data_IF_415543180309
#
_entry.id   IF_415543180309
#
_cell.length_a   1.000
_cell.length_b   1.000
_cell.length_c   1.000
_cell.angle_alpha   90.00
_cell.angle_beta   90.00
_cell.angle_gamma   90.00
#
_symmetry.space_group_name_H-M   'P 1'
#
loop_
_entity.id
_entity.type
_entity.pdbx_description
1 polymer ?
#
# COMPACT_ATOMS: atom_id res chain seq x y z
N UNK A 1 3.80 29.80 26.08
CA UNK A 1 3.71 29.33 24.66
C UNK A 1 4.09 28.19 24.54
N UNK A 2 3.53 27.33 23.89
CA UNK A 2 4.19 25.93 23.23
C UNK A 2 5.03 26.80 22.24
N UNK A 3 6.48 26.37 21.70
CA UNK A 3 7.25 26.59 20.96
C UNK A 3 6.71 25.86 19.58
N UNK A 4 6.54 26.55 18.81
CA UNK A 4 5.81 25.75 17.05
C UNK A 4 6.75 25.00 16.15
N UNK A 5 7.08 23.81 16.52
CA UNK A 5 8.03 22.57 16.56
C UNK A 5 8.46 22.97 14.64
N UNK A 6 9.49 23.34 14.86
CA UNK A 6 10.49 23.65 13.46
C UNK A 6 9.97 22.65 12.23
N UNK A 7 10.05 23.24 10.60
CA UNK A 7 9.80 22.58 9.62
C UNK A 7 10.44 20.99 10.06
N UNK A 8 9.74 19.68 10.06
CA UNK A 8 10.52 18.80 9.87
C UNK A 8 11.23 18.25 8.55
N UNK A 9 12.58 17.81 9.00
CA UNK A 9 13.53 17.65 7.84
C UNK A 9 13.37 16.63 7.34
N UNK A 10 12.46 15.57 7.63
CA UNK A 10 12.28 14.37 7.44
C UNK A 10 13.40 13.16 8.16
N UNK A 11 13.15 11.91 7.78
CA UNK A 11 13.56 10.88 8.70
C UNK A 11 14.37 10.19 7.09
N UNK A 12 15.68 10.12 7.20
CA UNK A 12 16.50 9.14 6.60
C UNK A 12 16.49 8.06 6.80
N UNK A 13 16.07 6.95 6.13
CA UNK A 13 15.88 5.84 6.49
C UNK A 13 16.68 5.13 5.94
N UNK A 14 16.96 3.31 6.05
CA UNK A 14 18.05 2.13 5.26
C UNK A 14 17.66 2.20 4.43
N UNK A 15 15.86 1.95 4.27
CA UNK A 15 15.40 1.81 2.61
C UNK A 15 15.37 2.92 1.37
N UNK A 16 16.07 4.42 2.15
CA UNK A 16 16.69 5.39 0.88
C UNK A 16 17.95 5.03 0.71
N UNK A 17 18.59 4.43 1.70
CA UNK A 17 20.12 4.13 1.21
C UNK A 17 20.03 3.41 0.11
N UNK A 18 19.22 2.16 0.44
CA UNK A 18 18.93 0.99 -0.76
C UNK A 18 19.02 1.63 -1.96
N UNK A 19 17.60 2.79 -2.00
CA UNK A 19 17.08 3.13 -3.34
C UNK A 19 18.58 3.83 -4.17
N UNK A 20 19.41 4.41 -3.41
CA UNK A 20 20.79 4.88 -3.28
C UNK A 20 21.63 4.88 -4.19
N UNK A 21 21.60 3.22 -3.32
CA UNK A 21 23.04 2.07 -4.20
C UNK A 21 21.95 1.61 -5.39
N UNK A 22 21.03 1.04 -5.28
CA UNK A 22 20.22 0.57 -6.76
C UNK A 22 20.66 1.63 -7.91
N UNK A 23 20.21 2.69 -7.71
CA UNK A 23 19.91 3.88 -8.71
C UNK A 23 21.40 4.15 -8.85
N UNK A 24 22.68 4.19 -8.18
CA UNK A 24 24.01 4.53 -7.64
C UNK A 24 24.39 5.68 -7.76
N UNK A 25 23.36 6.46 -6.92
CA UNK A 25 23.66 7.54 -6.87
C UNK A 25 23.89 7.89 -5.10
N UNK A 26 24.34 6.91 -4.62
CA UNK A 26 25.01 6.97 -3.01
C UNK A 26 25.84 7.65 -2.60
N UNK A 27 26.06 8.44 -1.64
CA UNK A 27 27.25 9.31 -1.56
C UNK A 27 28.08 8.37 -0.25
N UNK A 28 29.26 8.65 -0.85
CA UNK A 28 29.97 7.28 -0.04
C UNK A 28 30.45 7.95 1.41
N UNK A 29 30.06 9.59 1.38
CA UNK A 29 30.63 10.14 2.67
C UNK A 29 29.57 9.98 3.82
N UNK A 30 28.26 9.72 3.69
CA UNK A 30 27.28 9.98 4.77
C UNK A 30 27.05 8.42 5.43
N UNK A 31 27.48 7.41 4.83
CA UNK A 31 27.80 6.24 5.93
C UNK A 31 28.77 5.78 6.26
N UNK A 32 28.63 5.59 8.16
CA UNK A 32 29.35 5.00 8.79
C UNK A 32 29.29 3.78 9.28
N UNK A 33 27.98 3.41 8.99
CA UNK A 33 27.00 2.13 9.28
C UNK A 33 27.13 1.09 8.16
N UNK A 34 27.14 -0.39 8.56
CA UNK A 34 27.00 -1.11 7.45
C UNK A 34 25.60 -0.90 7.13
N UNK A 35 25.75 -0.92 5.21
CA UNK A 35 24.42 -1.02 4.69
C UNK A 35 24.47 -2.48 4.98
N UNK A 36 23.19 -3.01 4.69
CA UNK A 36 23.07 -4.44 3.95
C UNK A 36 24.05 -4.92 2.96
N UNK A 37 24.93 -5.35 2.99
CA UNK A 37 25.81 -5.83 1.85
C UNK A 37 24.98 -6.53 0.66
N UNK A 38 23.84 -5.67 -0.15
CA UNK A 38 23.46 -6.57 -1.09
C UNK A 38 24.38 -6.61 -2.57
N UNK A 39 25.16 -7.45 -2.71
CA UNK A 39 26.30 -7.19 -3.53
C UNK A 39 25.61 -7.55 -5.14
N UNK A 40 24.83 -6.41 -5.53
CA UNK A 40 24.03 -6.43 -6.61
C UNK A 40 25.15 -5.73 -7.85
N UNK A 41 25.21 -6.47 -8.75
CA UNK A 41 25.72 -6.32 -10.13
C UNK A 41 25.58 -4.96 -10.36
N UNK A 42 26.46 -3.98 -11.05
CA UNK A 42 26.14 -3.02 -11.81
C UNK A 42 25.45 -3.30 -13.05
N UNK A 43 24.84 -2.82 -14.07
CA UNK A 43 24.79 -2.63 -15.34
C UNK A 43 25.86 -2.32 -16.08
N UNK A 44 26.40 -2.93 -17.36
CA UNK A 44 27.29 -2.71 -18.19
C UNK A 44 26.84 -1.19 -18.59
N UNK A 45 28.35 -0.39 -17.86
CA UNK A 45 28.64 0.72 -18.36
C UNK A 45 27.79 2.13 -17.52
N UNK A 46 27.38 1.29 -16.42
CA UNK A 46 26.28 2.32 -15.26
C UNK A 46 26.90 1.66 -13.95
N UNK A 47 25.91 2.92 -13.02
CA UNK A 47 26.36 2.65 -11.85
C UNK A 47 24.84 2.14 -11.15
N UNK A 48 24.08 2.17 -11.98
CA UNK A 48 22.50 1.29 -11.62
C UNK A 48 22.82 -0.09 -11.50
N UNK A 49 21.96 -0.72 -10.64
CA UNK A 49 22.23 -1.88 -10.27
C UNK A 49 21.45 -3.00 -10.99
N UNK A 50 21.47 -4.05 -11.51
CA UNK A 50 20.96 -5.11 -12.48
C UNK A 50 19.71 -5.86 -11.57
N UNK A 51 19.00 -5.51 -11.59
CA UNK A 51 18.17 -5.71 -10.39
C UNK A 51 16.40 -5.78 -10.79
N UNK A 52 15.39 -6.49 -10.24
CA UNK A 52 13.99 -6.52 -10.51
C UNK A 52 13.48 -5.50 -9.14
N UNK A 53 12.59 -4.34 -9.25
CA UNK A 53 11.75 -3.83 -8.49
C UNK A 53 10.20 -4.62 -8.48
N UNK A 54 10.42 -5.35 -7.59
CA UNK A 54 8.91 -6.14 -7.34
C UNK A 54 7.96 -5.32 -6.67
N UNK A 55 6.93 -4.76 -6.94
CA UNK A 55 6.11 -3.88 -5.96
C UNK A 55 4.69 -4.85 -5.83
N UNK A 56 4.56 -4.99 -4.66
CA UNK A 56 3.22 -6.02 -4.71
C UNK A 56 2.64 -5.57 -3.95
N UNK A 57 0.97 -5.51 -3.62
CA UNK A 57 -0.03 -5.74 -3.00
C UNK A 57 -0.83 -6.78 -2.86
N UNK A 58 -1.67 -6.69 -1.48
CA UNK A 58 -2.52 -7.70 -1.15
C UNK A 58 -3.78 -7.39 -0.22
N UNK A 59 -4.91 -7.99 -1.14
CA UNK A 59 -6.47 -7.57 -0.36
C UNK A 59 -7.02 -8.96 -0.17
N UNK A 60 -7.23 -8.88 1.29
CA UNK A 60 -7.97 -10.50 1.56
C UNK A 60 -9.41 -10.22 2.22
N UNK A 61 -10.02 -11.02 1.88
CA UNK A 61 -11.62 -10.39 3.14
C UNK A 61 -11.22 -11.15 4.26
N UNK A 62 -10.13 -11.46 4.63
CA UNK A 62 -10.39 -12.61 6.22
C UNK A 62 -9.16 -12.83 7.17
N UNK A 63 -8.31 -11.16 6.87
CA UNK A 63 -7.06 -11.01 7.01
C UNK A 63 -5.74 -11.85 6.72
N UNK A 64 -4.90 -11.72 7.39
CA UNK A 64 -3.61 -12.05 6.82
C UNK A 64 -2.34 -12.83 7.74
N UNK A 65 -2.95 -13.55 9.01
CA UNK A 65 -1.96 -14.76 9.64
C UNK A 65 -1.89 -15.38 8.73
N UNK A 66 -3.14 -16.50 8.54
CA UNK A 66 -3.34 -17.91 8.19
C UNK A 66 -4.23 -17.55 6.85
N UNK A 67 -4.13 -17.96 5.86
CA UNK A 67 -4.90 -17.89 4.51
C UNK A 67 -5.84 -19.03 4.86
N UNK A 68 -6.95 -18.85 5.19
CA UNK A 68 -8.12 -20.26 5.54
C UNK A 68 -8.40 -20.49 3.71
N UNK A 69 -8.63 -22.03 3.16
CA UNK A 69 -8.98 -22.69 2.26
C UNK A 69 -10.12 -22.04 1.38
N UNK A 70 -11.27 -21.04 2.49
CA UNK A 70 -12.66 -20.10 1.84
C UNK A 70 -12.22 -18.65 1.81
N UNK A 71 -10.99 -18.34 2.40
CA UNK A 71 -10.80 -16.84 2.05
C UNK A 71 -10.84 -16.16 0.99
N UNK A 72 -10.95 -15.58 0.36
CA UNK A 72 -10.73 -14.53 -0.98
C UNK A 72 -9.99 -14.09 -0.70
N UNK A 73 -8.93 -13.87 -1.65
CA UNK A 73 -8.06 -12.61 -1.56
C UNK A 73 -7.53 -12.31 -3.39
N UNK A 74 -7.12 -11.39 -2.98
CA UNK A 74 -6.55 -10.56 -5.08
C UNK A 74 -4.75 -10.14 -4.68
N UNK A 75 -4.29 -10.23 -5.12
CA UNK A 75 -2.59 -10.09 -5.64
C UNK A 75 -2.53 -8.88 -6.51
N UNK A 76 -1.80 -8.16 -6.42
CA UNK A 76 -1.30 -7.22 -7.66
C UNK A 76 0.61 -7.46 -7.44
N UNK A 77 1.26 -7.70 -8.56
CA UNK A 77 2.27 -7.40 -8.80
C UNK A 77 2.68 -6.59 -9.72
N UNK A 78 3.39 -5.63 -9.95
CA UNK A 78 4.02 -4.63 -11.02
C UNK A 78 5.45 -4.58 -10.64
N UNK A 79 6.27 -5.05 -11.73
CA UNK A 79 7.34 -5.35 -11.85
C UNK A 79 8.21 -4.09 -12.93
N UNK A 80 9.45 -3.54 -12.20
CA UNK A 80 10.29 -2.41 -13.04
C UNK A 80 11.92 -3.02 -13.20
N UNK A 81 12.48 -3.06 -14.33
CA UNK A 81 13.48 -3.94 -14.71
C UNK A 81 14.01 -2.80 -15.16
N UNK A 82 15.30 -2.66 -14.26
CA UNK A 82 16.34 -1.38 -14.41
C UNK A 82 17.02 -0.98 -15.30
N UNK A 83 17.63 -2.06 -16.18
CA UNK A 83 17.93 -2.67 -17.60
C UNK A 83 17.18 -1.19 -18.66
N UNK A 84 16.01 -1.13 -18.29
CA UNK A 84 14.92 -0.58 -19.50
C UNK A 84 15.81 1.44 -19.05
N UNK A 85 16.86 1.81 -17.72
CA UNK A 85 17.40 2.75 -17.93
C UNK A 85 19.13 2.76 -18.39
N UNK A 86 18.89 1.49 -19.10
CA UNK A 86 20.17 1.86 -19.62
C UNK A 86 20.46 1.34 -21.47
N UNK A 87 18.92 1.15 -21.45
CA UNK A 87 18.88 0.73 -22.98
C UNK A 87 19.44 2.23 -24.03
N UNK A 88 19.84 2.02 -24.86
CA UNK A 88 20.08 3.21 -26.26
C UNK A 88 18.92 3.76 -26.40
N UNK A 89 17.78 3.09 -26.53
CA UNK A 89 16.27 2.99 -27.27
C UNK A 89 16.13 3.94 -25.92
N UNK A 90 15.77 5.23 -26.50
CA UNK A 90 14.79 6.33 -25.60
C UNK A 90 13.98 5.14 -24.32
N UNK A 91 13.75 4.63 -22.90
CA UNK A 91 12.88 4.34 -21.90
C UNK A 91 11.69 4.66 -22.78
N UNK A 92 10.67 3.51 -23.21
CA UNK A 92 9.24 3.54 -23.57
C UNK A 92 8.73 3.99 -21.88
N UNK A 93 8.09 4.93 -21.39
CA UNK A 93 7.35 5.19 -19.78
C UNK A 93 6.00 4.02 -19.95
N UNK A 94 5.59 4.32 -21.30
CA UNK A 94 4.25 3.32 -20.88
C UNK A 94 4.80 1.93 -20.74
N UNK A 95 5.88 1.04 -21.09
CA UNK A 95 6.38 -0.42 -21.33
C UNK A 95 6.65 -0.83 -20.28
N UNK A 96 7.50 1.01 -19.32
CA UNK A 96 8.68 0.46 -18.51
C UNK A 96 8.22 -0.61 -17.08
N UNK A 97 6.99 -0.46 -16.91
CA UNK A 97 6.12 -1.44 -15.57
C UNK A 97 5.57 -2.42 -16.74
N UNK A 98 5.77 -3.58 -16.07
CA UNK A 98 5.08 -4.91 -16.34
C UNK A 98 3.89 -4.66 -15.16
N UNK A 99 2.47 -4.61 -14.94
CA UNK A 99 1.73 -5.33 -14.29
C UNK A 99 0.70 -6.03 -14.11
N UNK A 100 0.45 -7.31 -13.03
CA UNK A 100 0.09 -8.50 -13.19
C UNK A 100 -1.33 -8.27 -11.71
N UNK A 101 -2.74 -9.00 -11.90
CA UNK A 101 -3.51 -8.76 -11.40
C UNK A 101 -4.10 -10.63 -10.83
N UNK A 102 -3.89 -10.44 -9.88
CA UNK A 102 -4.13 -12.15 -9.52
C UNK A 102 -5.27 -12.19 -8.37
N UNK A 103 -5.77 -13.08 -8.69
CA UNK A 103 -7.42 -13.68 -7.85
C UNK A 103 -7.36 -15.20 -7.76
N UNK A 104 -8.13 -15.22 -6.35
CA UNK A 104 -8.11 -17.04 -5.95
C UNK A 104 -9.54 -17.62 -6.41
N UNK A 105 -10.23 -17.01 -6.07
CA UNK A 105 -11.99 -17.08 -6.70
C UNK A 105 -12.61 -15.93 -7.38
N UNK A 106 -14.23 -16.52 -7.48
CA UNK A 106 -14.78 -15.36 -7.81
C UNK A 106 -16.41 -14.99 -7.28
N UNK A 107 -15.64 -14.27 -5.98
CA UNK A 107 -16.10 -13.46 -5.18
C UNK A 107 -16.46 -12.29 -5.48
N UNK A 108 -17.52 -11.47 -4.87
CA UNK A 108 -18.23 -9.96 -5.28
C UNK A 108 -16.16 -9.22 -5.35
N UNK A 109 -15.94 -9.23 -3.94
CA UNK A 109 -14.26 -8.82 -3.87
C UNK A 109 -13.40 -8.80 -5.35
N UNK A 110 -13.25 -10.21 -5.50
CA UNK A 110 -12.38 -10.63 -6.50
C UNK A 110 -13.14 -9.91 -7.89
N UNK A 111 -14.57 -10.09 -8.21
CA UNK A 111 -15.25 -9.90 -9.61
C UNK A 111 -15.25 -7.56 -9.37
N UNK A 112 -15.03 -7.21 -8.76
CA UNK A 112 -14.75 -5.66 -8.62
C UNK A 112 -13.45 -5.03 -8.22
N UNK A 113 -12.16 -6.00 -8.05
CA UNK A 113 -11.07 -6.25 -8.56
C UNK A 113 -10.48 -6.25 -9.95
N UNK A 114 -11.35 -7.18 -10.45
CA UNK A 114 -10.83 -7.73 -12.15
C UNK A 114 -11.41 -6.46 -12.86
N UNK A 115 -12.76 -5.64 -12.56
CA UNK A 115 -13.39 -4.46 -13.18
C UNK A 115 -12.52 -3.28 -13.09
N UNK A 116 -11.62 -3.20 -11.97
CA UNK A 116 -11.13 -2.18 -11.61
C UNK A 116 -9.62 -2.50 -12.30
N UNK A 117 -8.90 -3.44 -12.45
CA UNK A 117 -7.85 -3.45 -12.68
C UNK A 117 -7.78 -3.06 -14.21
N UNK A 118 -6.86 -2.14 -14.30
CA UNK A 118 -6.24 -0.87 -15.44
C UNK A 118 -5.66 -1.50 -16.53
N UNK A 119 -4.43 -2.62 -16.19
CA UNK A 119 -3.31 -3.02 -16.75
C UNK A 119 -2.72 -4.12 -17.45
N UNK A 120 -4.37 -4.82 -17.80
CA UNK A 120 -4.49 -6.10 -18.55
C UNK A 120 -5.56 -6.95 -18.23
N UNK A 121 -5.38 -8.43 -18.19
CA UNK A 121 -6.29 -9.43 -17.81
C UNK A 121 -5.83 -10.03 -16.50
N UNK A 122 -7.12 -9.99 -15.75
CA UNK A 122 -6.87 -10.83 -14.72
C UNK A 122 -6.76 -12.46 -14.47
N UNK A 123 -5.72 -12.94 -13.72
CA UNK A 123 -5.58 -14.57 -13.90
C UNK A 123 -5.98 -14.78 -12.65
N UNK A 124 -6.51 -16.32 -12.51
CA UNK A 124 -6.94 -16.78 -11.65
C UNK A 124 -6.16 -17.63 -10.76
N UNK A 125 -5.83 -17.79 -9.72
CA UNK A 125 -4.50 -18.51 -9.48
C UNK A 125 -4.78 -19.39 -8.12
N UNK A 126 -4.52 -20.43 -7.36
CA UNK A 126 -4.43 -21.08 -6.66
C UNK A 126 -3.49 -20.37 -5.23
N UNK A 127 -3.17 -19.88 -4.07
CA UNK A 127 -1.83 -19.82 -3.55
C UNK A 127 -0.43 -20.20 -4.13
N UNK A 128 -0.91 -21.55 -3.86
CA UNK A 128 0.53 -22.34 -4.36
C UNK A 128 1.09 -22.24 -6.21
N UNK A 129 -0.34 -21.81 -6.85
CA UNK A 129 -0.03 -21.60 -8.19
C UNK A 129 0.71 -20.14 -8.34
N UNK A 130 0.23 -19.02 -7.70
CA UNK A 130 0.52 -17.73 -7.48
C UNK A 130 2.20 -17.80 -6.88
N UNK A 131 2.45 -19.09 -5.92
CA UNK A 131 4.03 -18.75 -5.42
C UNK A 131 4.63 -19.17 -7.08
N UNK A 132 4.26 -20.04 -7.64
CA UNK A 132 4.80 -20.48 -8.53
C UNK A 132 5.15 -19.63 -9.52
N UNK A 133 3.73 -18.40 -10.29
CA UNK A 133 4.36 -17.43 -10.91
C UNK A 133 4.44 -16.58 -10.38
N UNK A 134 5.00 -16.43 -9.38
CA UNK A 134 5.80 -15.23 -8.38
C UNK A 134 7.81 -15.75 -8.56
N UNK A 135 7.44 -16.94 -8.49
CA UNK A 135 9.32 -17.52 -8.77
C UNK A 135 9.73 -17.27 -10.54
N UNK A 136 8.30 -17.39 -11.16
CA UNK A 136 8.85 -17.63 -13.03
C UNK A 136 9.18 -15.97 -13.46
N UNK A 137 8.24 -15.13 -12.54
CA UNK A 137 8.36 -13.69 -12.75
C UNK A 137 9.64 -13.47 -12.17
N UNK A 138 10.49 -13.70 -11.53
CA UNK A 138 11.67 -13.36 -10.66
C UNK A 138 12.79 -14.29 -10.96
N UNK A 139 12.67 -15.17 -12.32
CA UNK A 139 13.47 -16.29 -12.40
C UNK A 139 14.84 -16.03 -12.95
N UNK A 140 15.65 -16.43 -12.28
CA UNK A 140 17.17 -15.95 -12.94
C UNK A 140 17.63 -14.54 -12.71
N UNK A 141 17.09 -13.77 -11.99
CA UNK A 141 17.53 -12.29 -11.29
C UNK A 141 17.12 -12.47 -10.08
N UNK A 142 17.96 -11.12 -9.26
CA UNK A 142 17.88 -10.47 -8.25
C UNK A 142 17.26 -9.86 -7.95
N UNK A 143 16.27 -9.52 -7.44
CA UNK A 143 14.86 -8.67 -7.12
C UNK A 143 14.89 -8.53 -5.45
N UNK A 144 14.61 -7.09 -5.36
CA UNK A 144 13.96 -6.52 -3.94
C UNK A 144 12.10 -6.45 -4.30
N UNK A 145 11.57 -6.59 -3.25
CA UNK A 145 9.96 -6.36 -2.64
C UNK A 145 10.12 -5.24 -1.75
N UNK A 146 8.69 -4.58 -2.57
CA UNK A 146 7.99 -3.29 -2.37
C UNK A 146 6.78 -3.62 -1.95
N UNK A 147 6.31 -2.22 -1.03
CA UNK A 147 4.84 -2.59 -0.55
C UNK A 147 4.56 -1.20 0.22
N UNK A 148 3.33 -0.61 0.30
CA UNK A 148 2.90 -0.03 0.54
C UNK A 148 2.74 -0.33 2.19
N UNK A 149 3.28 0.13 3.10
CA UNK A 149 2.60 -0.94 4.53
C UNK A 149 3.55 -2.46 4.21
N UNK A 150 4.38 -2.72 4.76
CA UNK A 150 4.64 -4.10 4.19
C UNK A 150 4.24 -5.23 5.03
N UNK A 151 3.95 -4.71 6.26
CA UNK A 151 3.35 -6.06 6.87
C UNK A 151 2.58 -7.13 6.65
N UNK A 152 1.43 -6.62 6.41
CA UNK A 152 0.60 -7.58 5.88
C UNK A 152 0.55 -8.41 4.49
N UNK A 153 1.15 -7.81 3.52
CA UNK A 153 1.58 -8.31 1.97
C UNK A 153 2.78 -9.30 2.70
N UNK A 154 3.50 -9.02 3.47
CA UNK A 154 4.58 -10.15 4.09
C UNK A 154 3.71 -11.46 4.80
N UNK A 155 2.83 -11.23 5.51
CA UNK A 155 2.24 -12.18 5.91
C UNK A 155 1.77 -13.39 5.25
N UNK A 156 0.98 -12.59 4.22
CA UNK A 156 0.42 -13.30 3.30
C UNK A 156 1.43 -14.00 1.97
N UNK A 157 2.68 -13.26 1.80
CA UNK A 157 3.53 -13.99 0.81
C UNK A 157 4.52 -15.25 1.84
N UNK A 158 4.65 -14.85 2.99
CA UNK A 158 5.15 -16.11 3.72
C UNK A 158 3.96 -17.20 4.35
N UNK A 159 2.34 -16.95 4.03
CA UNK A 159 1.66 -18.39 4.21
C UNK A 159 1.55 -18.76 2.55
N UNK A 160 2.07 -18.12 1.48
CA UNK A 160 2.39 -19.18 0.16
C UNK A 160 3.18 -19.74 -0.22
N UNK A 161 4.40 -18.94 0.17
CA UNK A 161 5.76 -19.50 0.23
C UNK A 161 6.74 -18.43 0.87
N UNK A 162 7.24 -19.24 1.84
CA UNK A 162 8.66 -18.26 2.79
C UNK A 162 9.36 -17.87 1.81
N UNK A 163 9.68 -18.65 0.77
CA UNK A 163 11.12 -18.29 0.14
C UNK A 163 10.84 -17.08 -0.89
N UNK A 164 9.55 -16.55 -1.22
CA UNK A 164 9.72 -15.48 -1.88
C UNK A 164 10.36 -14.52 -0.96
N UNK A 165 9.72 -14.04 0.05
CA UNK A 165 10.47 -13.06 1.11
C UNK A 165 12.02 -13.13 1.30
N UNK A 166 12.33 -14.40 1.73
CA UNK A 166 13.31 -14.58 1.78
C UNK A 166 15.08 -14.86 0.56
N UNK A 167 14.28 -14.74 -0.40
CA UNK A 167 15.48 -14.58 -1.53
C UNK A 167 15.31 -12.84 -2.10
N UNK A 168 13.82 -12.42 -1.66
CA UNK A 168 14.16 -10.32 -2.50
C UNK A 168 15.98 -10.48 -1.43
N UNK A 169 16.51 -9.58 -2.11
CA UNK A 169 17.48 -9.50 -2.02
C UNK A 169 17.34 -7.97 -0.79
N UNK A 170 16.51 -7.64 -0.62
CA UNK A 170 15.75 -6.74 0.01
C UNK A 170 14.14 -6.43 0.24
N UNK A 171 13.35 -5.44 1.36
CA UNK A 171 12.08 -5.35 1.33
C UNK A 171 12.02 -3.91 1.68
N UNK A 172 11.76 -3.07 0.85
CA UNK A 172 11.24 -1.90 0.62
C UNK A 172 9.83 -1.57 1.30
N UNK A 173 9.60 -0.69 2.01
CA UNK A 173 8.27 0.17 2.59
C UNK A 173 8.17 1.09 2.15
N UNK A 174 7.12 1.60 1.61
CA UNK A 174 7.03 3.14 0.34
C UNK A 174 7.01 4.02 1.45
N UNK A 175 6.08 3.77 2.67
CA UNK A 175 5.59 4.19 3.59
C UNK A 175 6.88 4.88 4.19
N UNK A 176 8.11 4.75 4.74
CA UNK A 176 8.72 4.81 5.37
C UNK A 176 9.87 5.63 4.22
N UNK A 177 10.04 5.16 2.72
CA UNK A 177 11.14 5.91 1.73
C UNK A 177 10.35 7.55 1.88
N UNK A 178 9.09 7.66 1.76
CA UNK A 178 8.42 8.94 2.05
C UNK A 178 8.89 9.67 2.85
N UNK A 179 9.33 9.50 4.13
CA UNK A 179 9.46 10.23 5.14
C UNK A 179 11.11 11.31 4.84
N UNK A 180 11.76 10.94 4.06
CA UNK A 180 12.87 11.34 3.86
C UNK A 180 12.53 12.37 2.74
N UNK A 181 12.52 12.06 1.34
CA UNK A 181 12.15 12.83 0.41
C UNK A 181 10.75 13.91 0.21
N UNK A 182 10.10 13.60 1.12
CA UNK A 182 8.83 14.41 1.22
C UNK A 182 8.72 15.35 2.78
N UNK A 183 9.85 14.71 3.30
CA UNK A 183 10.11 15.68 4.64
C UNK A 183 8.79 15.22 5.32
N UNK A 184 8.36 13.78 5.75
CA UNK A 184 6.91 14.03 6.37
C UNK A 184 7.36 13.12 7.79
N UNK A 185 6.46 13.61 8.93
CA UNK A 185 6.38 12.99 10.17
C UNK A 185 5.87 12.20 10.23
N UNK A 186 4.81 11.84 9.79
CA UNK A 186 3.65 11.13 9.68
C UNK A 186 3.51 10.01 8.60
N UNK A 187 2.68 8.92 8.34
CA UNK A 187 2.64 7.59 7.06
C UNK A 187 1.03 8.34 6.42
N UNK A 188 1.80 8.55 5.22
CA UNK A 188 0.95 8.64 4.27
C UNK A 188 -0.42 7.60 3.89
N UNK A 189 -1.34 7.64 3.36
CA UNK A 189 -1.40 6.81 2.11
C UNK A 189 -1.46 6.76 1.13
N UNK A 190 -1.63 5.72 0.79
CA UNK A 190 -1.48 5.64 -1.21
C UNK A 190 -1.62 6.74 -1.87
N UNK A 191 -3.02 7.10 -1.87
CA UNK A 191 -3.50 8.18 -2.04
C UNK A 191 -3.18 9.62 -2.01
N UNK A 192 -2.54 9.56 -1.04
CA UNK A 192 -2.08 11.14 -0.79
C UNK A 192 -0.72 11.08 -1.13
N UNK A 193 -0.07 9.48 -1.16
CA UNK A 193 1.39 10.06 -1.20
C UNK A 193 1.48 10.00 -3.07
N UNK A 194 0.20 9.89 -3.40
CA UNK A 194 0.30 9.74 -5.19
C UNK A 194 -0.21 12.06 -5.60
N UNK A 195 -1.01 11.76 -4.41
CA UNK A 195 -1.38 13.44 -4.64
C UNK A 195 0.25 14.44 -4.52
N UNK A 196 0.40 14.03 -3.30
CA UNK A 196 1.66 14.94 -3.46
C UNK A 196 3.14 14.73 -4.54
N UNK A 197 3.28 13.49 -5.04
CA UNK A 197 4.18 13.17 -5.79
C UNK A 197 3.71 13.79 -6.90
N UNK A 198 2.49 14.20 -7.45
CA UNK A 198 2.07 14.81 -8.39
C UNK A 198 1.91 13.62 -9.72
N UNK A 199 1.47 12.15 -9.14
CA UNK A 199 1.43 11.17 -10.41
C UNK A 199 -0.21 10.93 -10.61
N UNK A 200 -0.70 10.97 -11.61
CA UNK A 200 -2.17 11.39 -12.29
C UNK A 200 -2.52 9.39 -11.62
N UNK A 201 -3.79 9.67 -11.17
CA UNK A 201 -4.30 8.20 -10.98
C UNK A 201 -6.02 8.16 -11.30
N UNK A 202 -6.44 7.26 -11.12
CA UNK A 202 -8.24 7.43 -11.11
C UNK A 202 -8.72 6.97 -9.32
N UNK A 203 -9.10 7.93 -8.31
CA UNK A 203 -9.42 7.05 -7.50
C UNK A 203 -10.51 6.21 -7.00
N UNK A 204 -11.47 6.04 -8.36
CA UNK A 204 -12.37 4.76 -8.19
C UNK A 204 -11.48 3.60 -8.55
N UNK A 205 -10.59 3.61 -9.33
CA UNK A 205 -9.42 2.45 -10.03
C UNK A 205 -8.94 2.35 -8.97
N UNK A 206 -8.32 2.93 -7.69
CA UNK A 206 -7.69 2.36 -6.66
C UNK A 206 -8.18 1.56 -5.73
N UNK A 207 -8.14 0.80 -4.99
CA UNK A 207 -8.45 -0.45 -4.61
C UNK A 207 -8.49 -1.52 -5.44
N UNK A 208 -7.84 -1.87 -6.41
CA UNK A 208 -7.71 -3.02 -7.15
C UNK A 208 -5.59 -3.19 -6.85
N UNK A 209 -5.85 -4.69 -5.85
CA UNK A 209 -4.30 -4.61 -5.44
C UNK A 209 -3.33 -4.53 -6.65
N UNK A 210 -3.45 -5.30 -7.76
CA UNK A 210 -2.50 -4.91 -9.13
C UNK A 210 -2.27 -3.38 -9.70
N UNK A 211 -3.26 -2.52 -9.28
CA UNK A 211 -3.04 -0.92 -9.38
C UNK A 211 -2.39 -0.33 -8.31
N UNK A 212 -2.90 -1.10 -6.99
CA UNK A 212 -2.15 -0.39 -6.03
C UNK A 212 -0.90 -0.75 -5.80
N UNK A 213 -0.54 -1.58 -6.29
CA UNK A 213 1.28 -2.33 -6.33
C UNK A 213 2.02 -1.81 -7.42
N UNK A 214 1.31 -1.07 -8.58
CA UNK A 214 1.21 -0.21 -9.67
C UNK A 214 1.41 1.04 -9.35
N UNK A 215 0.62 1.66 -8.63
CA UNK A 215 1.11 3.01 -8.37
C UNK A 215 1.85 3.22 -7.38
N UNK A 216 2.16 1.97 -6.22
CA UNK A 216 2.83 2.35 -5.05
C UNK A 216 4.58 2.28 -6.11
N UNK A 217 4.74 1.17 -7.04
CA UNK A 217 5.84 1.26 -7.50
C UNK A 217 6.10 2.78 -8.36
N UNK A 218 5.14 3.58 -8.79
CA UNK A 218 5.49 4.69 -9.53
C UNK A 218 5.73 5.68 -8.22
N UNK A 219 5.19 5.31 -7.22
CA UNK A 219 5.63 6.14 -6.16
C UNK A 219 7.13 6.25 -5.51
N UNK A 220 7.35 5.49 -5.60
CA UNK A 220 8.87 4.62 -5.19
C UNK A 220 9.50 5.29 -6.33
N UNK A 221 9.67 5.00 -7.47
CA UNK A 221 10.82 5.48 -8.78
C UNK A 221 10.44 7.32 -8.71
N UNK A 222 9.30 7.91 -8.03
CA UNK A 222 9.31 9.53 -7.94
C UNK A 222 10.13 10.32 -7.14
N UNK A 223 9.96 8.76 -5.75
CA UNK A 223 10.81 9.54 -4.64
C UNK A 223 12.24 9.25 -4.46
N UNK A 224 12.72 8.15 -5.68
CA UNK A 224 14.28 7.77 -6.53
C UNK A 224 14.35 9.23 -6.89
N UNK A 225 14.07 9.87 -7.65
CA UNK A 225 14.11 10.78 -8.45
C UNK A 225 14.45 12.48 -7.95
N UNK A 226 13.34 12.32 -6.97
CA UNK A 226 13.60 13.69 -5.88
C UNK A 226 14.37 13.76 -5.29
N UNK A 227 15.07 12.25 -4.07
CA UNK A 227 15.91 12.70 -3.63
C UNK A 227 17.06 12.50 -4.19
N UNK A 228 17.33 12.05 -5.58
CA UNK A 228 18.33 12.02 -6.46
C UNK A 228 18.78 13.31 -7.00
N UNK A 229 18.07 14.16 -6.97
CA UNK A 229 17.31 15.70 -7.26
C UNK A 229 18.19 16.93 -6.24
N UNK A 230 17.70 15.91 -4.88
CA UNK A 230 17.90 16.69 -3.84
C UNK A 230 19.00 16.53 -3.05
N UNK A 231 19.90 15.74 -3.16
CA UNK A 231 21.04 15.21 -3.11
C UNK A 231 22.16 16.32 -3.62
N UNK A 232 22.77 17.42 -3.09
CA UNK A 232 23.82 18.18 -3.48
C UNK A 232 25.02 17.71 -3.99
N UNK A 233 25.34 18.17 -5.09
CA UNK A 233 27.08 18.26 -5.22
C UNK A 233 27.71 18.36 -4.74
N UNK A 234 28.59 17.33 -3.52
CA UNK A 234 29.98 18.29 -3.44
C UNK A 234 30.85 18.87 -4.94
N UNK A 235 31.14 20.18 -4.69
CA UNK A 235 31.31 20.91 -6.17
C UNK A 235 32.89 20.45 -5.99
N UNK A 236 33.30 19.48 -5.45
CA UNK A 236 35.45 19.38 -5.15
C UNK A 236 36.12 18.36 -5.75
N UNK A 237 35.00 17.38 -6.11
CA UNK A 237 35.82 16.39 -6.95
C UNK A 237 35.91 16.21 -8.39
N UNK A 238 37.19 16.19 -9.35
CA UNK A 238 37.55 16.01 -10.35
C UNK A 238 36.83 14.67 -11.15
N UNK A 239 36.11 14.57 -12.33
CA UNK A 239 35.25 13.93 -12.72
C UNK A 239 33.52 14.26 -12.24
N UNK A 240 33.12 14.84 -11.49
CA UNK A 240 32.02 15.18 -11.11
C UNK A 240 30.89 15.72 -12.29
N UNK A 241 31.07 16.44 -13.33
CA UNK A 241 30.22 17.11 -14.40
C UNK A 241 29.73 15.37 -15.05
N UNK A 242 30.26 14.54 -15.42
CA UNK A 242 29.55 12.88 -15.91
C UNK A 242 29.04 12.44 -14.90
N UNK A 243 29.39 12.60 -13.76
CA UNK A 243 28.56 11.90 -12.44
C UNK A 243 26.89 12.72 -12.30
N UNK A 244 27.05 14.31 -12.60
CA UNK A 244 25.70 14.81 -12.55
C UNK A 244 25.17 14.70 -13.53
N UNK A 245 25.13 14.60 -14.72
CA UNK A 245 24.80 14.55 -16.03
C UNK A 245 24.31 13.31 -16.02
N UNK A 246 25.21 11.60 -15.29
CA UNK A 246 23.95 10.63 -15.68
C UNK A 246 23.20 10.46 -14.40
N UNK A 247 23.67 11.11 -13.37
CA UNK A 247 22.36 11.39 -12.12
C UNK A 247 20.91 11.95 -13.32
N UNK A 248 20.93 13.19 -13.89
CA UNK A 248 19.89 13.84 -13.65
C UNK A 248 19.26 13.04 -14.71
N UNK A 249 19.99 12.63 -15.84
CA UNK A 249 19.19 11.86 -16.75
C UNK A 249 18.34 10.34 -16.25
N UNK A 250 19.17 9.89 -15.21
CA UNK A 250 18.67 8.79 -14.56
C UNK A 250 17.18 9.46 -13.50
N UNK A 251 17.30 10.13 -12.74
CA UNK A 251 16.19 10.61 -12.26
C UNK A 251 15.19 11.35 -12.80
N UNK A 252 15.41 12.02 -14.70
CA UNK A 252 14.47 12.46 -15.56
C UNK A 252 13.94 11.32 -16.22
N UNK A 253 14.40 10.01 -16.48
CA UNK A 253 13.63 8.81 -16.80
C UNK A 253 12.67 8.12 -15.83
N UNK A 254 13.30 8.12 -14.77
CA UNK A 254 12.16 7.70 -13.75
C UNK A 254 10.98 8.93 -13.42
N UNK A 255 11.20 9.92 -13.52
CA UNK A 255 10.20 10.56 -13.03
C UNK A 255 9.33 10.88 -14.33
N UNK A 256 9.68 10.66 -16.05
CA UNK A 256 9.18 10.33 -16.70
C UNK A 256 7.90 8.92 -16.58
N UNK A 257 8.71 8.00 -16.63
CA UNK A 257 7.70 6.62 -16.10
C UNK A 257 6.62 7.00 -14.97
N UNK A 258 7.46 7.65 -13.92
CA UNK A 258 6.50 7.85 -12.89
C UNK A 258 5.42 8.79 -13.03
N UNK A 259 5.00 9.37 -14.00
CA UNK A 259 4.14 10.48 -14.30
C UNK A 259 3.49 10.49 -15.81
N UNK A 260 3.85 8.96 -16.27
CA UNK A 260 3.33 8.93 -17.55
C UNK A 260 1.99 8.71 -16.97
N UNK A 261 0.90 9.12 -17.71
CA UNK A 261 -0.61 8.94 -17.64
C UNK A 261 -1.08 7.55 -17.90
N UNK A 262 -1.66 6.50 -17.25
CA UNK A 262 -2.19 5.63 -17.94
C UNK A 262 -3.73 5.85 -18.95
N UNK A 263 -3.64 5.12 -20.11
CA UNK A 263 -4.99 5.13 -20.42
C UNK A 263 -5.93 4.82 -20.02
N UNK A 264 -6.71 5.83 -19.20
CA UNK A 264 -8.17 4.84 -18.73
C UNK A 264 -8.75 4.43 -19.88
N UNK A 265 -9.81 3.32 -19.81
CA UNK A 265 -10.52 2.50 -20.76
C UNK A 265 -10.69 3.50 -21.42
N UNK A 266 -10.92 4.31 -22.76
CA UNK A 266 -12.44 5.22 -23.06
C UNK A 266 -13.48 4.36 -21.95
N UNK A 267 -14.55 5.83 -21.63
CA UNK A 267 -15.57 5.29 -20.52
C UNK A 267 -16.41 4.48 -21.53
N UNK A 268 -16.50 3.22 -21.32
CA UNK A 268 -17.28 1.99 -21.21
C UNK A 268 -18.63 2.76 -21.38
N UNK A 269 -19.60 3.12 -22.68
CA UNK A 269 -20.91 4.05 -22.11
C UNK A 269 -21.48 2.95 -20.66
N UNK A 270 -21.84 3.69 -19.38
CA UNK A 270 -21.97 3.19 -18.26
C UNK A 270 -22.97 1.94 -18.93
N UNK A 271 -23.39 0.76 -18.59
CA UNK A 271 -23.96 -0.31 -18.66
C UNK A 271 -25.19 0.17 -17.28
N UNK A 272 -25.86 0.72 -17.75
CA UNK A 272 -26.79 1.96 -16.81
C UNK A 272 -26.51 1.12 -15.42
N UNK A 273 -26.08 2.16 -14.81
CA UNK A 273 -25.85 2.05 -13.26
C UNK A 273 -27.23 1.59 -13.09
N UNK A 274 -27.89 0.56 -12.21
CA UNK A 274 -28.76 0.37 -11.45
C UNK A 274 -28.83 1.29 -10.64
N UNK A 275 -30.56 1.39 -10.39
CA UNK A 275 -30.90 2.65 -9.59
C UNK A 275 -29.78 3.38 -8.27
N UNK A 276 -29.23 4.57 -8.76
CA UNK A 276 -28.71 5.52 -7.79
C UNK A 276 -28.72 4.91 -6.79
N UNK A 277 -27.27 4.58 -6.57
CA UNK A 277 -27.27 4.37 -4.80
C UNK A 277 -26.90 5.35 -4.25
N UNK A 278 -27.56 5.40 -3.31
CA UNK A 278 -28.54 6.40 -1.76
C UNK A 278 -27.00 7.03 -1.66
N UNK A 279 -26.56 8.20 -1.69
CA UNK A 279 -25.17 8.51 -1.36
C UNK A 279 -24.34 7.99 -0.37
N UNK A 280 -22.95 6.97 -0.36
CA UNK A 280 -22.97 6.56 1.17
C UNK A 280 -22.26 8.04 2.08
N UNK A 281 -23.21 7.57 3.16
CA UNK A 281 -22.63 8.58 4.32
C UNK A 281 -21.31 8.69 4.77
N UNK A 282 -20.82 10.06 4.96
CA UNK A 282 -19.58 9.81 5.59
C UNK A 282 -19.05 9.20 6.74
N UNK A 283 -17.64 8.50 7.15
CA UNK A 283 -17.75 8.11 8.10
C UNK A 283 -18.05 8.68 9.68
N UNK A 284 -18.30 9.96 9.07
CA UNK A 284 -18.35 10.98 10.22
C UNK A 284 -20.34 11.13 10.60
N UNK A 285 -20.44 10.95 9.16
CA UNK A 285 -21.97 10.97 9.25
C UNK A 285 -23.04 9.95 9.89
N UNK A 286 -22.07 8.26 9.15
CA UNK A 286 -22.40 7.26 9.69
C UNK A 286 -22.17 6.64 11.60
N UNK A 287 -21.01 7.47 12.21
CA UNK A 287 -20.74 7.92 13.72
C UNK A 287 -22.18 8.91 14.51
N UNK A 288 -22.42 9.63 13.85
CA UNK A 288 -23.49 10.67 14.37
C UNK A 288 -24.84 9.86 13.98
N UNK A 289 -24.93 9.18 13.24
CA UNK A 289 -26.12 8.28 13.09
C UNK A 289 -26.50 7.26 13.84
N UNK A 290 -25.35 6.49 14.21
CA UNK A 290 -25.04 5.78 15.61
C UNK A 290 -25.24 6.15 16.76
N UNK A 291 -24.69 7.34 16.76
CA UNK A 291 -24.73 8.09 18.19
C UNK A 291 -26.23 8.41 18.74
N UNK A 292 -26.69 9.16 17.50
CA UNK A 292 -28.18 9.62 18.01
C UNK A 292 -29.17 8.29 18.16
N UNK A 293 -29.20 7.04 17.67
CA UNK A 293 -29.63 6.19 17.34
C UNK A 293 -29.45 5.33 18.92
N UNK A 294 -28.61 5.67 19.33
CA UNK A 294 -28.21 5.24 21.06
C UNK A 294 -28.94 6.08 21.99
N UNK A 295 -28.80 7.26 21.61
CA UNK A 295 -29.00 8.36 22.91
C UNK A 295 -31.25 8.13 22.85
N UNK A 296 -31.49 7.98 21.50
CA UNK A 296 -33.01 7.64 21.60
C UNK A 296 -33.53 6.39 22.33
N UNK A 297 -32.89 5.19 22.16
CA UNK A 297 -32.92 4.22 22.76
C UNK A 297 -32.30 3.83 24.20
N UNK A 298 -31.63 5.30 24.84
CA UNK A 298 -31.56 5.38 26.40
C UNK A 298 -32.83 6.13 26.85
N UNK A 299 -32.98 7.21 25.87
CA UNK A 299 -34.49 7.87 26.31
C UNK A 299 -35.97 7.11 26.04
N UNK A 300 -36.23 6.10 25.33
CA UNK A 300 -36.98 4.94 24.97
C UNK A 300 -36.86 3.65 26.63
N UNK A 301 -35.44 3.75 27.38
CA UNK A 301 -35.82 3.25 28.32
C UNK A 301 -35.80 3.85 29.78
N UNK A 302 -35.66 4.95 29.45
CA UNK A 302 -36.13 5.83 30.41
C UNK A 302 -37.37 6.05 31.11
N UNK A 303 -38.12 5.99 29.69
CA UNK A 303 -40.06 6.18 29.90
C UNK A 303 -40.76 4.52 30.11
N UNK A 304 -40.32 3.34 30.05
CA UNK A 304 -40.29 1.94 30.84
C UNK A 304 -40.18 2.48 32.40
N UNK A 305 -39.20 2.73 32.79
CA UNK A 305 -38.80 2.70 34.45
C UNK A 305 -39.41 3.76 34.53
N UNK A 306 -40.47 4.17 34.66
CA UNK A 306 -41.25 4.94 35.06
C UNK A 306 -42.84 4.91 35.18
N UNK A 307 -43.16 3.90 35.04
CA UNK A 307 -44.58 3.39 34.38
C UNK A 307 -44.38 2.33 35.58
N UNK A 308 -43.56 1.98 36.18
CA UNK A 308 -43.22 0.71 37.28
C UNK A 308 -43.28 1.11 38.45
N UNK A 309 -43.97 2.47 38.84
CA UNK A 309 -43.35 2.95 40.34
C UNK A 309 -45.09 2.92 40.44
N UNK A 310 -46.25 3.14 40.45
CA UNK A 310 -47.90 3.45 40.44
C UNK A 310 -48.32 2.17 41.28
N UNK A 311 -47.85 0.97 40.94
CA UNK A 311 -49.17 0.13 42.07
C UNK A 311 -48.11 -0.52 43.39
N UNK A 312 -48.14 0.40 44.24
CA UNK A 312 -48.24 -0.42 45.54
C UNK A 312 -48.40 0.80 46.63
N UNK A 313 -49.63 1.19 47.14
CA UNK A 313 -50.93 1.55 47.95
C UNK A 313 -51.85 0.99 48.35
N UNK A 314 -52.28 0.17 48.71
CA UNK A 314 -53.42 0.00 50.09
C UNK A 314 -53.60 -1.73 50.45
N UNK A 315 -54.28 -1.64 51.99
CA UNK A 315 -54.79 -2.29 52.73
C UNK A 315 -54.60 -3.95 52.80
N UNK A 316 -54.55 -4.76 53.53
CA UNK A 316 -55.05 -4.36 55.03
C UNK A 316 -55.26 -5.79 55.49
N UNK A 317 -55.25 -6.20 56.75
CA UNK A 317 -54.61 -7.09 57.67
C UNK A 317 -55.37 -8.23 58.14
N UNK A 318 -55.04 -9.28 58.68
CA UNK A 318 -55.73 -10.55 59.66
C UNK A 318 -55.35 -11.91 59.35
N UNK A 319 -55.49 -12.49 59.99
CA UNK A 319 -56.01 -14.17 59.95
C UNK A 319 -54.77 -14.95 60.80
N UNK A 320 -54.11 -15.37 62.04
CA UNK A 320 -54.05 -16.44 63.13
C UNK A 320 -54.29 -17.74 62.16
N UNK A 321 -53.04 -18.59 62.16
CA UNK A 321 -53.68 -19.68 63.17
C UNK A 321 -52.87 -20.86 62.54
N UNK A 322 -51.61 -21.61 63.93
CA UNK A 322 -51.32 -22.67 64.32
C UNK A 322 -51.49 -23.84 63.16
N UNK A 323 -49.98 -24.75 63.00
CA UNK A 323 -50.34 -25.66 63.79
C UNK A 323 -49.11 -26.32 63.55
N UNK A 324 -48.59 -27.21 65.02
CA UNK A 324 -47.43 -28.51 64.86
C UNK A 324 -47.41 -29.16 63.63
N UNK A 325 -46.35 -29.56 63.25
CA UNK A 325 -45.53 -31.04 63.66
C UNK A 325 -44.45 -31.63 63.10
N UNK A 326 -43.13 -31.76 63.48
CA UNK A 326 -42.31 -33.41 63.88
C UNK A 326 -42.71 -34.03 62.81
N UNK A 327 -41.07 -34.63 62.67
CA UNK A 327 -40.98 -35.47 62.10
C UNK A 327 -39.54 -35.82 61.47
#
# INVERSE_FOLDING_TARGET
MASIPGPHTGILREENLVLRHIFGYSDQQIHTGPLPRIELQPLPGSSIKDILIVSVDVDTGGGYEVISPDQSFHVGISIFDTRCLTSSDSTDPQTAITSYQFVNRDTKPCKQATRRFLLGATEKHTPTAMAARISTLTHGREYILVAHGTNEDLKFLNNIDAAIAARACYVLDTVKVAQYPLQLYYRYSLEKLLDALSIPYDPFRLHSAGNDAFFALKALLMMAARDMLSAEPHASEPGHQRKIGARSSTATALEAIARFPYPLPADKPQEALGPEKVPKLSIGAKRRLRAERKAIRREDRTVESLDGLEQDSSHGPEGTTSNDNVG
#
